data_IF_669216859457
#
_entry.id   IF_669216859457
#
_cell.length_a   1.000
_cell.length_b   1.000
_cell.length_c   1.000
_cell.angle_alpha   90.00
_cell.angle_beta   90.00
_cell.angle_gamma   90.00
#
_symmetry.space_group_name_H-M   'P 1'
#
loop_
_entity.id
_entity.type
_entity.pdbx_description
1 polymer ?
#
# COMPACT_ATOMS: atom_id res chain seq x y z
N UNK A 1 8.22 -20.60 52.78
CA UNK A 1 6.94 -21.29 52.84
C UNK A 1 6.74 -21.32 50.64
N UNK A 2 6.44 -22.09 50.17
CA UNK A 2 5.77 -22.32 48.99
C UNK A 2 4.32 -21.97 48.80
N UNK A 3 4.81 -21.18 47.31
CA UNK A 3 3.45 -21.52 46.83
C UNK A 3 3.49 -21.77 45.21
N UNK A 4 2.37 -22.77 45.34
CA UNK A 4 1.81 -23.47 44.15
C UNK A 4 0.91 -23.34 43.91
N UNK A 5 0.03 -22.95 42.02
CA UNK A 5 -0.99 -23.32 41.74
C UNK A 5 -0.24 -23.16 40.03
N UNK A 6 0.04 -24.65 39.28
CA UNK A 6 -0.06 -24.76 38.31
C UNK A 6 -1.55 -24.75 37.79
N UNK A 7 -1.85 -24.08 37.11
CA UNK A 7 -3.76 -24.26 36.20
C UNK A 7 -2.74 -24.72 34.83
N UNK A 8 -2.63 -26.40 34.56
CA UNK A 8 -3.43 -26.77 33.51
C UNK A 8 -4.36 -26.15 33.14
N UNK A 9 -4.06 -25.52 31.41
CA UNK A 9 -5.40 -25.62 31.19
C UNK A 9 -5.03 -26.22 29.25
N UNK A 10 -5.87 -27.36 29.32
CA UNK A 10 -6.16 -28.06 28.57
C UNK A 10 -6.54 -27.75 27.25
N UNK A 11 -6.29 -28.38 26.00
CA UNK A 11 -6.20 -27.65 25.12
C UNK A 11 -7.96 -28.34 24.55
N UNK A 12 -8.96 -27.63 23.76
CA UNK A 12 -10.23 -28.17 23.81
C UNK A 12 -9.91 -28.88 22.06
N UNK A 13 -9.87 -30.39 21.66
CA UNK A 13 -10.48 -30.41 20.23
C UNK A 13 -11.27 -29.77 19.18
N UNK A 14 -11.18 -29.89 18.14
CA UNK A 14 -12.08 -29.58 17.24
C UNK A 14 -13.22 -30.32 16.85
N UNK A 15 -14.68 -30.16 16.85
CA UNK A 15 -15.77 -30.91 16.09
C UNK A 15 -15.18 -31.47 14.56
N UNK A 16 -15.41 -32.94 15.14
CA UNK A 16 -15.93 -33.62 13.54
C UNK A 16 -17.42 -33.59 13.09
N UNK A 17 -17.35 -33.30 12.15
CA UNK A 17 -19.20 -32.93 11.68
C UNK A 17 -19.17 -33.42 10.18
N UNK A 18 -19.14 -34.12 9.49
CA UNK A 18 -20.17 -35.08 8.60
C UNK A 18 -20.53 -34.74 7.30
N UNK A 19 -20.52 -35.77 6.84
CA UNK A 19 -20.78 -35.69 5.12
C UNK A 19 -21.95 -35.52 5.05
N UNK A 20 -22.20 -34.52 3.82
CA UNK A 20 -24.13 -35.42 2.95
C UNK A 20 -23.62 -35.22 1.66
N UNK A 21 -23.57 -37.21 0.80
CA UNK A 21 -24.05 -36.90 -0.38
C UNK A 21 -25.24 -36.53 -1.00
N UNK A 22 -24.86 -35.76 -2.19
CA UNK A 22 -26.55 -35.02 -2.64
C UNK A 22 -25.93 -35.74 -4.47
N UNK A 23 -26.47 -36.77 -4.81
CA UNK A 23 -26.37 -37.61 -6.59
C UNK A 23 -27.34 -36.39 -6.43
N UNK A 24 -27.62 -36.31 -8.10
CA UNK A 24 -28.50 -35.53 -8.90
C UNK A 24 -27.85 -35.63 -9.98
N UNK A 25 -28.24 -36.90 -11.22
CA UNK A 25 -28.23 -37.15 -12.87
C UNK A 25 -28.62 -36.24 -13.26
N UNK A 26 -28.96 -35.33 -13.97
CA UNK A 26 -29.65 -34.55 -15.14
C UNK A 26 -29.27 -35.25 -16.57
N UNK A 27 -29.23 -35.99 -17.44
CA UNK A 27 -28.95 -36.33 -18.82
C UNK A 27 -29.73 -35.11 -19.21
N UNK A 28 -29.24 -34.40 -20.27
CA UNK A 28 -29.48 -33.56 -21.28
C UNK A 28 -28.51 -33.38 -22.68
N UNK A 29 -28.67 -34.16 -23.31
CA UNK A 29 -28.23 -34.37 -24.95
C UNK A 29 -28.51 -33.16 -25.10
N UNK A 30 -27.82 -32.51 -25.93
CA UNK A 30 -27.17 -31.24 -26.93
C UNK A 30 -26.69 -31.24 -28.00
N UNK A 31 -26.30 -32.05 -28.85
CA UNK A 31 -25.47 -31.93 -30.19
C UNK A 31 -25.80 -30.89 -30.26
N UNK A 32 -25.08 -29.57 -30.11
CA UNK A 32 -25.04 -29.01 -31.29
C UNK A 32 -23.03 -28.08 -32.06
N UNK A 33 -23.60 -28.72 -33.52
CA UNK A 33 -21.98 -28.69 -33.64
C UNK A 33 -22.09 -27.35 -34.54
N UNK A 34 -20.58 -26.21 -34.14
CA UNK A 34 -20.77 -25.67 -34.73
C UNK A 34 -19.51 -25.54 -34.89
N UNK A 35 -18.82 -25.66 -36.20
CA UNK A 35 -17.57 -25.49 -36.61
C UNK A 35 -17.31 -24.17 -36.29
N UNK A 36 -16.55 -23.46 -35.64
CA UNK A 36 -15.93 -21.79 -35.28
C UNK A 36 -14.34 -21.96 -35.79
N UNK A 37 -14.09 -22.19 -37.05
CA UNK A 37 -12.52 -21.86 -37.48
C UNK A 37 -11.74 -20.97 -36.50
N UNK A 38 -10.42 -21.36 -35.83
CA UNK A 38 -9.81 -20.82 -35.30
C UNK A 38 -9.21 -19.37 -35.92
N UNK A 39 -10.15 -18.19 -35.61
CA UNK A 39 -9.67 -16.48 -36.22
C UNK A 39 -8.29 -16.51 -35.10
N UNK A 40 -7.30 -16.96 -36.00
CA UNK A 40 -5.68 -16.38 -35.52
C UNK A 40 -5.90 -14.79 -35.69
N UNK A 41 -6.12 -14.36 -34.54
CA UNK A 41 -6.46 -12.79 -34.28
C UNK A 41 -5.04 -12.70 -33.78
N UNK A 42 -4.28 -11.82 -34.21
CA UNK A 42 -2.66 -10.90 -33.77
C UNK A 42 -2.90 -11.00 -32.37
N UNK A 43 -1.58 -11.49 -31.56
CA UNK A 43 -1.52 -11.01 -30.45
C UNK A 43 -1.59 -10.09 -30.10
N UNK A 44 -2.16 -9.00 -30.58
CA UNK A 44 -1.68 -7.44 -29.71
C UNK A 44 -0.77 -7.14 -29.03
N UNK A 45 0.64 -7.33 -29.31
CA UNK A 45 0.86 -6.85 -28.12
C UNK A 45 1.22 -5.94 -26.98
N UNK A 46 0.49 -6.27 -25.84
CA UNK A 46 0.04 -5.36 -24.63
C UNK A 46 1.27 -3.76 -24.72
N UNK A 47 0.89 -2.65 -25.12
CA UNK A 47 1.28 -1.48 -24.92
C UNK A 47 2.18 -1.42 -23.56
N UNK A 48 3.49 -1.38 -23.14
CA UNK A 48 3.91 -1.22 -22.12
C UNK A 48 2.95 -0.72 -21.24
N UNK A 49 3.07 -0.87 -20.04
CA UNK A 49 2.44 -0.48 -19.06
C UNK A 49 2.55 1.33 -18.30
N UNK A 50 1.46 2.28 -19.31
CA UNK A 50 1.42 3.97 -18.79
C UNK A 50 1.69 3.88 -17.36
N UNK A 51 2.89 4.85 -17.07
CA UNK A 51 3.22 5.30 -15.80
C UNK A 51 2.33 5.81 -15.31
N UNK A 52 1.74 5.61 -14.18
CA UNK A 52 0.59 6.38 -14.44
C UNK A 52 0.57 8.19 -13.58
N UNK A 53 -0.02 9.05 -14.27
CA UNK A 53 -0.40 10.19 -13.87
C UNK A 53 -0.03 10.80 -12.43
N UNK A 54 0.71 11.56 -12.23
CA UNK A 54 0.98 12.17 -10.88
C UNK A 54 -0.57 12.96 -10.20
N UNK A 55 -0.61 12.72 -9.12
CA UNK A 55 -1.82 13.19 -8.72
C UNK A 55 -1.48 14.93 -8.56
N UNK A 56 -2.60 15.85 -8.39
CA UNK A 56 -2.82 17.30 -8.74
C UNK A 56 -1.91 17.53 -7.33
N UNK A 57 -1.82 18.98 -6.95
CA UNK A 57 -0.80 19.33 -6.12
C UNK A 57 -1.79 20.28 -5.07
N UNK A 58 -3.37 20.20 -4.77
CA UNK A 58 -3.70 21.09 -3.54
C UNK A 58 -4.04 19.99 -3.04
N UNK A 59 -3.84 18.95 -2.57
CA UNK A 59 -4.15 17.54 -2.06
C UNK A 59 -3.31 16.44 -2.11
N UNK A 60 -2.50 15.95 -1.21
CA UNK A 60 -2.34 14.58 -1.75
C UNK A 60 -2.92 13.33 -1.56
N UNK A 61 -3.72 13.50 -2.72
CA UNK A 61 -4.29 12.71 -3.49
C UNK A 61 -3.64 10.94 -3.84
N UNK A 62 -4.35 10.32 -3.23
CA UNK A 62 -3.45 8.66 -3.53
C UNK A 62 -4.62 8.02 -4.82
N UNK A 63 -3.73 8.15 -5.99
CA UNK A 63 -4.15 7.70 -7.21
C UNK A 63 -4.60 6.21 -7.19
N UNK A 64 -5.62 5.56 -8.21
CA UNK A 64 -5.73 4.21 -8.43
C UNK A 64 -5.17 3.85 -8.39
N UNK A 65 -4.80 2.22 -7.46
CA UNK A 65 -3.79 1.40 -7.59
C UNK A 65 -2.74 1.96 -6.98
N UNK A 66 -2.55 2.88 -6.12
CA UNK A 66 -1.70 3.85 -5.22
C UNK A 66 -1.82 3.18 -3.66
N UNK A 67 -0.93 2.35 -3.24
CA UNK A 67 -0.35 1.78 -1.80
C UNK A 67 -0.61 2.92 -0.70
N UNK A 68 0.72 3.80 -0.93
CA UNK A 68 0.75 5.02 -0.04
C UNK A 68 1.20 6.28 -0.49
N UNK A 69 1.07 7.43 -0.66
CA UNK A 69 1.79 8.61 -0.84
C UNK A 69 2.64 9.55 0.77
N UNK A 70 4.05 10.11 0.14
CA UNK A 70 4.21 10.69 0.88
C UNK A 70 4.65 12.15 0.38
N UNK A 71 3.86 13.18 0.85
CA UNK A 71 4.66 14.56 0.80
C UNK A 71 5.69 15.03 2.22
N UNK A 72 6.54 15.30 2.13
CA UNK A 72 7.35 16.25 2.84
C UNK A 72 7.82 18.09 2.63
N UNK A 73 7.19 18.81 3.33
CA UNK A 73 7.38 20.10 3.06
C UNK A 73 8.00 20.97 4.00
N UNK A 74 8.45 22.07 4.20
CA UNK A 74 9.07 23.18 5.24
C UNK A 74 10.54 23.22 4.65
N UNK A 75 11.14 23.34 5.99
CA UNK A 75 12.53 23.98 6.33
C UNK A 75 12.87 25.34 6.06
N UNK A 76 14.33 25.65 6.26
CA UNK A 76 14.84 27.21 6.18
C UNK A 76 14.66 27.72 5.39
N UNK A 77 14.20 27.13 3.80
CA UNK A 77 14.13 27.26 2.26
C UNK A 77 13.17 25.97 1.98
N UNK A 78 12.01 26.58 2.41
CA UNK A 78 11.02 26.10 1.75
C UNK A 78 10.81 25.37 1.06
N UNK A 79 10.90 24.58 1.29
CA UNK A 79 10.23 22.84 -0.03
C UNK A 79 9.99 21.75 0.54
N UNK A 80 9.00 21.48 -0.98
CA UNK A 80 7.91 20.09 -0.55
C UNK A 80 8.75 18.83 -2.13
N UNK A 81 8.69 18.03 -1.28
CA UNK A 81 9.30 16.93 -1.54
C UNK A 81 8.32 15.78 -1.52
N UNK A 82 8.45 14.96 -2.70
CA UNK A 82 7.24 13.50 -2.22
C UNK A 82 7.42 12.55 -3.24
N UNK A 83 7.04 11.20 -2.97
CA UNK A 83 6.30 10.50 -3.89
C UNK A 83 5.36 9.46 -3.49
N UNK A 84 4.65 8.52 -4.79
CA UNK A 84 3.61 7.68 -4.38
C UNK A 84 4.11 6.25 -4.83
N UNK A 85 4.17 5.62 -4.12
CA UNK A 85 4.30 4.12 -3.76
C UNK A 85 3.02 3.32 -4.03
N UNK A 86 3.35 2.37 -5.36
CA UNK A 86 1.70 1.80 -6.34
C UNK A 86 1.82 0.21 -5.35
N UNK A 87 0.98 -0.46 -5.31
CA UNK A 87 1.21 -1.78 -5.19
C UNK A 87 2.03 -2.50 -6.28
N UNK A 88 2.40 -2.42 -7.10
CA UNK A 88 3.06 -2.60 -8.16
C UNK A 88 4.62 -2.45 -7.84
N UNK A 89 4.73 -1.83 -7.34
CA UNK A 89 6.03 -1.38 -6.77
C UNK A 89 6.70 -0.51 -7.69
N UNK A 90 5.86 0.54 -8.17
CA UNK A 90 6.29 1.47 -9.06
C UNK A 90 6.55 2.66 -7.65
N UNK A 91 7.21 3.78 -7.60
CA UNK A 91 7.31 4.60 -7.44
C UNK A 91 7.40 5.68 -8.40
N UNK A 92 6.71 6.67 -8.15
CA UNK A 92 6.56 7.86 -8.91
C UNK A 92 6.41 9.45 -7.97
N UNK A 93 7.31 10.29 -8.56
CA UNK A 93 7.69 11.26 -7.56
C UNK A 93 6.12 11.89 -8.19
N UNK A 94 6.03 13.42 -6.77
CA UNK A 94 4.95 14.04 -6.92
C UNK A 94 5.27 15.13 -7.89
N UNK A 95 4.66 16.20 -8.15
CA UNK A 95 5.45 17.58 -8.50
C UNK A 95 5.92 17.99 -7.48
N UNK A 96 7.15 19.36 -8.54
CA UNK A 96 8.13 19.56 -7.24
C UNK A 96 9.00 18.94 -7.22
N UNK A 97 8.77 17.11 -7.26
CA UNK A 97 10.55 16.50 -6.84
C UNK A 97 11.03 15.80 -8.18
N UNK A 98 12.32 15.94 -7.75
CA UNK A 98 13.38 15.54 -8.89
C UNK A 98 13.44 14.09 -8.91
N UNK A 99 13.65 13.28 -10.26
CA UNK A 99 13.87 11.67 -9.96
C UNK A 99 12.62 11.13 -11.22
N UNK A 100 12.91 10.01 -11.81
CA UNK A 100 12.35 9.65 -12.87
C UNK A 100 11.71 8.12 -12.00
N UNK A 101 10.32 8.08 -12.41
CA UNK A 101 9.62 6.63 -11.85
C UNK A 101 10.64 5.59 -11.98
N UNK A 102 11.10 4.53 -10.75
CA UNK A 102 11.40 3.72 -10.76
C UNK A 102 10.10 2.46 -9.96
N UNK A 103 11.55 1.34 -10.30
CA UNK A 103 10.29 -0.25 -9.53
C UNK A 103 11.33 -0.62 -8.60
N UNK A 104 10.24 -0.48 -7.16
CA UNK A 104 11.29 -0.90 -5.83
C UNK A 104 10.92 -2.59 -6.20
N UNK A 105 11.68 -2.93 -5.19
CA UNK A 105 11.55 -4.64 -5.04
C UNK A 105 10.48 -5.12 -4.41
N UNK A 106 9.92 -6.51 -4.79
CA UNK A 106 8.52 -7.14 -4.04
C UNK A 106 8.49 -6.88 -2.14
N UNK A 107 10.17 -7.26 -2.27
CA UNK A 107 10.51 -7.35 -0.48
C UNK A 107 10.26 -6.04 -0.04
N UNK A 108 10.48 -4.61 -0.58
CA UNK A 108 10.27 -3.82 -0.60
C UNK A 108 9.10 -3.23 -0.38
N UNK A 109 8.32 -3.58 -1.00
CA UNK A 109 6.46 -3.28 -1.15
C UNK A 109 6.34 -4.43 0.12
N UNK A 110 6.45 -5.02 0.28
CA UNK A 110 5.94 -6.09 1.46
C UNK A 110 6.78 -5.39 2.77
N UNK A 111 7.81 -5.11 2.80
CA UNK A 111 8.18 -4.19 4.08
C UNK A 111 7.09 -2.94 4.45
N UNK A 112 6.87 -2.13 3.35
CA UNK A 112 6.36 -0.92 3.06
C UNK A 112 4.31 -1.64 3.85
N UNK A 113 3.76 -2.14 3.56
CA UNK A 113 2.77 -2.98 3.72
C UNK A 113 2.82 -3.03 5.24
N UNK A 114 3.54 -3.61 5.61
CA UNK A 114 3.72 -4.55 7.26
C UNK A 114 3.73 -3.07 7.63
N UNK A 115 4.88 -1.85 7.59
CA UNK A 115 4.79 -0.63 8.18
C UNK A 115 3.66 0.01 8.21
N UNK A 116 3.00 -0.03 7.26
CA UNK A 116 1.49 0.90 7.24
C UNK A 116 0.27 0.21 8.00
N UNK A 117 0.53 -1.02 8.24
CA UNK A 117 -0.12 -1.72 8.91
C UNK A 117 -0.08 -1.25 10.56
N UNK A 118 1.30 -1.34 11.22
CA UNK A 118 1.71 -0.85 12.15
C UNK A 118 1.79 0.27 12.32
N UNK A 119 2.01 1.34 11.37
CA UNK A 119 1.43 2.86 11.64
C UNK A 119 0.48 3.15 12.64
N UNK A 120 -0.49 2.89 12.89
CA UNK A 120 -1.46 2.61 13.30
C UNK A 120 -2.92 3.85 12.72
N UNK A 121 -2.08 4.43 10.90
CA UNK A 121 -3.23 5.51 10.30
C UNK A 121 -4.62 4.59 10.24
N UNK A 122 -5.02 3.83 10.56
CA UNK A 122 -6.50 3.13 11.03
C UNK A 122 -7.30 4.60 11.36
N UNK A 123 -6.95 5.44 11.77
CA UNK A 123 -7.52 6.88 12.51
C UNK A 123 -6.91 7.96 11.80
N UNK A 124 -7.83 8.91 11.16
CA UNK A 124 -7.38 10.04 10.79
C UNK A 124 -6.56 10.26 11.85
N UNK A 125 -5.68 10.96 12.02
CA UNK A 125 -4.56 11.66 13.12
C UNK A 125 -4.49 13.38 12.91
N UNK A 126 -5.09 13.42 13.58
CA UNK A 126 -5.28 15.68 13.54
C UNK A 126 -4.00 16.16 13.06
N UNK A 127 -3.96 17.04 12.90
CA UNK A 127 -2.94 18.29 12.50
C UNK A 127 -2.23 18.34 13.55
N UNK A 128 -0.91 18.11 13.68
CA UNK A 128 0.28 18.53 14.36
C UNK A 128 0.53 20.09 13.62
N UNK A 129 0.63 21.08 14.78
CA UNK A 129 1.05 22.70 14.35
C UNK A 129 2.63 22.62 14.27
N UNK A 130 2.84 22.70 12.85
CA UNK A 130 4.29 22.92 12.27
C UNK A 130 4.82 24.17 13.30
N UNK A 131 6.34 23.70 13.53
CA UNK A 131 7.25 24.06 14.15
C UNK A 131 7.74 25.42 12.75
N UNK A 132 8.14 26.19 12.77
CA UNK A 132 8.37 27.62 11.97
C UNK A 132 10.11 27.16 11.45
N UNK A 133 10.82 26.38 11.62
CA UNK A 133 11.84 25.88 10.75
C UNK A 133 11.76 24.39 10.67
N UNK A 134 10.48 23.76 11.12
CA UNK A 134 10.68 22.10 10.51
C UNK A 134 10.04 21.60 9.46
N UNK A 135 9.63 20.55 9.14
CA UNK A 135 9.12 19.57 8.32
C UNK A 135 7.58 18.86 8.37
N UNK A 136 6.86 19.45 7.69
CA UNK A 136 5.77 18.71 7.84
C UNK A 136 5.34 17.47 7.23
N UNK A 137 4.97 16.46 7.47
CA UNK A 137 4.69 15.38 6.45
C UNK A 137 3.25 15.25 6.47
N UNK A 138 2.81 14.64 5.19
CA UNK A 138 1.31 14.39 4.72
C UNK A 138 1.50 13.04 4.24
N UNK A 139 0.82 12.03 4.65
CA UNK A 139 0.60 10.36 4.36
C UNK A 139 -0.73 10.80 4.66
N UNK A 140 -0.97 10.19 2.46
CA UNK A 140 -1.94 9.31 2.18
C UNK A 140 -1.89 7.32 2.13
N UNK A 141 -2.81 6.63 2.92
CA UNK A 141 -2.48 5.28 2.21
C UNK A 141 -4.05 4.89 2.00
N UNK A 142 -4.04 4.06 1.47
CA UNK A 142 -5.09 2.84 1.43
C UNK A 142 -5.09 1.70 1.86
N UNK A 143 -5.48 1.53 3.19
CA UNK A 143 -5.74 0.90 4.40
C UNK A 143 -6.70 -0.02 4.01
N UNK A 144 -7.25 -1.64 3.97
CA UNK A 144 -7.54 -2.24 4.40
C UNK A 144 -9.09 -1.84 3.56
N UNK A 145 -8.97 -1.23 1.77
CA UNK A 145 -9.60 -0.52 1.04
C UNK A 145 -10.12 0.88 1.47
N UNK A 146 -9.90 0.76 2.32
CA UNK A 146 -10.14 2.96 3.05
C UNK A 146 -8.95 3.55 2.17
N UNK A 147 -8.80 4.99 2.35
CA UNK A 147 -8.39 5.67 2.00
C UNK A 147 -8.13 6.67 3.39
N UNK A 148 -7.08 6.78 4.03
CA UNK A 148 -6.34 6.92 5.37
C UNK A 148 -5.53 7.96 5.26
N UNK A 149 -5.51 9.31 5.75
CA UNK A 149 -4.75 10.78 5.77
C UNK A 149 -3.94 10.60 7.71
N UNK A 150 -3.05 11.03 7.13
CA UNK A 150 -1.92 11.26 8.57
C UNK A 150 -0.75 12.46 7.97
N UNK A 151 -0.96 13.62 9.36
CA UNK A 151 0.14 14.48 9.24
C UNK A 151 0.62 14.43 10.34
N UNK A 152 2.15 14.67 10.19
CA UNK A 152 3.00 14.59 11.02
C UNK A 152 4.05 15.95 11.42
N UNK A 153 4.57 16.53 12.45
CA UNK A 153 5.67 17.09 12.42
C UNK A 153 6.80 16.87 12.87
N UNK A 154 8.05 17.66 12.62
CA UNK A 154 9.39 17.19 13.13
C UNK A 154 9.16 17.65 14.77
N UNK A 155 9.91 16.31 15.34
CA UNK A 155 9.63 16.38 17.11
C UNK A 155 8.30 15.93 17.91
N UNK A 156 6.84 15.73 16.60
CA UNK A 156 6.22 15.14 16.84
C UNK A 156 5.53 13.97 16.42
N UNK A 157 6.46 13.21 16.05
CA UNK A 157 6.20 12.02 15.10
C UNK A 157 5.74 10.96 15.96
N UNK A 158 4.64 10.30 15.94
CA UNK A 158 4.44 8.76 16.55
C UNK A 158 5.41 7.32 16.35
N UNK A 159 5.94 7.45 16.92
CA UNK A 159 7.15 6.30 16.72
C UNK A 159 6.47 5.34 15.70
N UNK A 160 5.57 4.81 15.43
CA UNK A 160 4.93 4.05 14.40
C UNK A 160 5.01 4.04 13.06
N UNK A 161 4.54 5.67 13.20
CA UNK A 161 4.48 6.24 11.73
C UNK A 161 5.77 7.06 11.74
N UNK A 162 6.83 7.05 12.53
CA UNK A 162 8.16 7.19 12.17
C UNK A 162 8.87 6.58 11.17
N UNK A 163 8.99 5.10 11.75
CA UNK A 163 9.46 4.07 10.78
C UNK A 163 8.85 4.00 9.26
N UNK A 164 6.94 4.56 9.23
CA UNK A 164 6.89 4.25 8.07
C UNK A 164 7.78 5.90 7.00
N UNK A 165 7.93 6.60 7.97
CA UNK A 165 8.28 8.01 7.29
C UNK A 165 9.65 7.43 7.20
N UNK A 166 10.33 7.09 7.64
CA UNK A 166 11.81 6.70 7.23
C UNK A 166 11.82 5.32 6.33
N UNK A 167 10.87 4.95 6.23
CA UNK A 167 11.19 3.78 4.87
C UNK A 167 10.65 4.78 3.37
N UNK A 168 9.45 5.20 3.31
CA UNK A 168 9.49 6.19 2.81
C UNK A 168 10.10 7.39 2.35
N UNK A 169 11.18 7.79 3.21
CA UNK A 169 12.61 8.96 2.96
C UNK A 169 13.20 8.16 2.07
N UNK A 170 13.70 6.78 2.52
CA UNK A 170 14.70 6.10 1.66
C UNK A 170 14.01 6.09 0.29
N UNK A 171 13.09 5.63 -0.10
CA UNK A 171 12.47 5.31 -1.25
C UNK A 171 12.65 6.65 -1.90
N UNK A 172 12.48 7.61 -1.33
CA UNK A 172 12.46 9.17 -2.28
C UNK A 172 13.64 9.43 -2.13
N UNK A 173 15.09 9.25 -1.53
CA UNK A 173 16.06 9.24 -1.81
C UNK A 173 17.06 8.39 -3.16
N UNK A 174 16.72 7.29 -3.11
CA UNK A 174 16.40 6.39 -4.44
C UNK A 174 15.96 7.27 -5.97
N UNK A 175 15.11 7.80 -5.66
CA UNK A 175 14.41 8.49 -6.72
C UNK A 175 15.72 10.23 -7.73
N UNK A 176 16.46 10.53 -6.21
CA UNK A 176 17.11 11.13 -6.58
C UNK A 176 18.92 10.93 -7.59
N UNK A 177 18.92 9.58 -7.31
CA UNK A 177 20.18 8.85 -7.76
C UNK A 177 20.76 8.57 -9.40
N UNK A 178 19.83 8.92 -9.82
CA UNK A 178 19.24 8.21 -11.31
C UNK A 178 19.43 9.37 -12.21
N UNK A 179 19.85 11.01 -11.32
CA UNK A 179 20.12 11.69 -12.43
C UNK A 179 21.11 13.03 -12.63
#
# INVERSE_FOLDING_TARGET
>A
MPNPEESEQRPAAPPTGLALSGLAAGDADHTLKADAEPTDAPLEAAAPPIPPTPPNDDQLALPRGGLVALRKSGGLRFSSRGCVVFRNGWVVPLAGTTGTPHRITDAACTELEALLQRSGMSRSMRKARATPDGYAYELTARYTGRTRYAEAVDGAIPPALGELIEALQRVLAELKTEG
#
